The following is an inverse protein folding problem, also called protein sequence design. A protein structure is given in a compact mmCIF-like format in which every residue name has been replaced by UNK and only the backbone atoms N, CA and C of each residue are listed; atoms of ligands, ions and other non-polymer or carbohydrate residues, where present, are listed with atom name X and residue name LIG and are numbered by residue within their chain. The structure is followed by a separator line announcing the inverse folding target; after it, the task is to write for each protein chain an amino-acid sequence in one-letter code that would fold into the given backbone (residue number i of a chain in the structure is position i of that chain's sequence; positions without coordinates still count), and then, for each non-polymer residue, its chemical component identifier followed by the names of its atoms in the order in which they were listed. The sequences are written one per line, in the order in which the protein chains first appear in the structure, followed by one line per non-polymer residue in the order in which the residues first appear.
data_IF_747606617430
#
_entry.id   IF_747606617430
#
_cell.length_a   1.000
_cell.length_b   1.000
_cell.length_c   1.000
_cell.angle_alpha   90.00
_cell.angle_beta   90.00
_cell.angle_gamma   90.00
#
_symmetry.space_group_name_H-M   'P 1'
#
loop_
_entity.id
_entity.type
_entity.pdbx_description
1 polymer ?
#
# COMPACT_ATOMS: atom_id res chain seq x y z
N UNK A 1 -8.69 35.52 13.14
CA UNK A 1 -9.14 35.90 12.03
C UNK A 1 -8.71 35.28 10.72
N UNK A 2 -8.22 34.30 10.38
CA UNK A 2 -7.76 34.03 9.05
C UNK A 2 -8.08 32.59 8.22
N UNK A 3 -8.67 32.66 7.34
CA UNK A 3 -9.46 32.07 6.77
C UNK A 3 -9.02 30.85 6.52
N UNK A 4 -9.96 29.46 7.11
CA UNK A 4 -9.96 28.24 6.53
C UNK A 4 -10.20 28.45 4.91
N UNK A 5 -9.69 27.73 4.00
CA UNK A 5 -10.50 27.39 3.10
C UNK A 5 -10.53 26.03 3.02
N UNK A 6 -11.35 25.24 2.98
CA UNK A 6 -11.27 23.78 2.36
C UNK A 6 -11.43 24.17 1.08
N UNK A 7 -10.42 23.26 0.13
CA UNK A 7 -10.58 23.04 -1.13
C UNK A 7 -11.35 21.57 -1.12
N UNK A 8 -12.54 21.13 -1.49
CA UNK A 8 -12.83 19.55 -1.88
C UNK A 8 -12.48 19.68 -3.27
N UNK A 9 -11.32 18.34 -3.58
CA UNK A 9 -11.14 18.15 -4.65
C UNK A 9 -11.68 16.88 -5.34
N UNK A 10 -13.24 17.42 -5.95
CA UNK A 10 -14.22 16.60 -6.40
C UNK A 10 -12.99 16.67 -7.92
N UNK A 11 -12.26 15.56 -8.07
CA UNK A 11 -11.30 14.96 -9.95
C UNK A 11 -13.24 14.01 -10.62
N UNK A 12 -13.41 15.18 -11.61
CA UNK A 12 -14.39 14.50 -12.52
C UNK A 12 -13.70 13.24 -13.84
N UNK A 13 -13.92 12.43 -13.15
CA UNK A 13 -13.35 11.27 -13.96
C UNK A 13 -14.04 11.29 -15.48
N UNK A 14 -13.30 12.14 -16.30
CA UNK A 14 -13.44 11.91 -17.73
C UNK A 14 -12.55 12.90 -18.66
N UNK A 15 -11.75 12.53 -19.48
CA UNK A 15 -10.85 13.07 -20.55
C UNK A 15 -9.12 13.21 -20.15
N UNK A 16 -9.23 11.81 -20.05
CA UNK A 16 -7.66 12.00 -20.83
C UNK A 16 -7.92 10.75 -21.45
N UNK A 17 -8.24 10.37 -22.76
CA UNK A 17 -8.17 9.89 -23.87
C UNK A 17 -7.36 11.09 -24.85
N UNK A 18 -6.44 10.03 -25.73
CA UNK A 18 -5.18 10.74 -26.62
C UNK A 18 -4.76 12.04 -26.24
N UNK A 19 -3.18 11.66 -25.79
CA UNK A 19 -2.17 12.25 -26.37
C UNK A 19 -0.70 11.09 -26.04
N UNK A 20 -0.37 10.39 -26.80
CA UNK A 20 0.90 9.52 -26.46
C UNK A 20 2.23 9.92 -26.82
N UNK A 21 3.36 9.35 -25.93
CA UNK A 21 4.43 9.18 -26.21
C UNK A 21 5.40 9.63 -25.05
N UNK A 22 6.16 8.05 -24.54
CA UNK A 22 7.34 8.01 -23.83
C UNK A 22 6.57 7.89 -21.83
N UNK A 23 7.11 6.64 -21.39
CA UNK A 23 7.03 6.78 -19.67
C UNK A 23 7.59 7.92 -19.10
N UNK A 24 8.69 8.50 -19.60
CA UNK A 24 9.01 9.60 -18.21
C UNK A 24 7.74 10.50 -18.62
N UNK A 25 6.99 11.30 -19.59
CA UNK A 25 6.21 11.87 -19.79
C UNK A 25 4.45 11.40 -18.85
N UNK A 26 4.60 10.07 -18.62
CA UNK A 26 3.43 9.73 -18.38
C UNK A 26 3.69 9.68 -16.78
N UNK A 27 4.54 9.41 -16.31
CA UNK A 27 5.38 9.07 -15.15
C UNK A 27 5.26 10.83 -14.00
N UNK A 28 5.01 11.84 -14.97
CA UNK A 28 5.34 13.38 -14.22
C UNK A 28 3.92 13.72 -14.71
N UNK A 29 2.98 13.20 -15.63
CA UNK A 29 1.69 13.46 -15.99
C UNK A 29 0.51 12.41 -14.60
N UNK A 30 1.22 11.51 -14.15
CA UNK A 30 0.35 10.60 -12.95
C UNK A 30 0.67 11.47 -11.70
N UNK A 31 2.13 12.21 -11.49
CA UNK A 31 2.84 12.69 -10.05
C UNK A 31 3.69 11.61 -9.62
N UNK A 32 4.44 10.96 -10.30
CA UNK A 32 5.25 9.79 -9.34
C UNK A 32 6.39 10.71 -9.49
N UNK A 33 6.63 11.00 -8.13
CA UNK A 33 8.11 11.69 -7.93
C UNK A 33 9.06 10.81 -8.32
N UNK A 34 10.08 11.09 -8.94
CA UNK A 34 11.66 9.52 -8.61
C UNK A 34 12.35 10.54 -7.59
N UNK A 35 12.03 11.16 -6.19
CA UNK A 35 12.60 11.58 -5.38
C UNK A 35 13.26 10.56 -4.50
N UNK A 36 13.17 9.11 -4.91
CA UNK A 36 13.45 8.13 -3.73
C UNK A 36 12.52 7.85 -2.10
N UNK A 37 11.73 8.50 -2.40
CA UNK A 37 10.32 8.74 -0.65
C UNK A 37 9.65 7.35 -1.31
N UNK A 38 10.08 6.64 0.04
CA UNK A 38 9.10 5.26 -0.11
C UNK A 38 7.98 5.51 0.78
N UNK A 39 6.83 4.81 0.41
CA UNK A 39 5.23 4.43 1.17
C UNK A 39 5.45 3.49 1.72
N UNK A 40 5.50 3.24 3.35
CA UNK A 40 5.27 2.33 4.30
C UNK A 40 4.36 1.91 4.67
N UNK A 41 3.09 0.99 4.49
CA UNK A 41 1.87 0.72 4.81
C UNK A 41 1.65 -0.28 6.04
N UNK A 42 1.32 0.27 6.88
CA UNK A 42 1.45 -0.95 8.16
C UNK A 42 0.06 -1.24 8.08
N UNK A 43 -0.47 -2.37 8.37
CA UNK A 43 -1.99 -3.15 8.26
C UNK A 43 -1.88 -3.78 9.67
N UNK A 44 -2.85 -3.24 10.64
CA UNK A 44 -2.70 -3.83 12.18
C UNK A 44 -3.51 -5.03 12.11
N UNK A 45 -3.23 -6.28 12.42
CA UNK A 45 -4.29 -7.68 12.01
C UNK A 45 -4.84 -7.79 13.58
N UNK A 46 -5.64 -8.38 13.39
CA UNK A 46 -6.12 -8.78 14.53
C UNK A 46 -7.11 -7.51 15.52
N UNK A 47 -7.63 -6.38 14.53
CA UNK A 47 -8.53 -5.74 15.06
C UNK A 47 -8.29 -4.83 16.07
N UNK A 48 -8.74 -3.96 16.05
CA UNK A 48 -7.98 -2.30 16.24
C UNK A 48 -9.17 -1.99 16.81
N UNK A 49 -9.04 -1.63 18.63
CA UNK A 49 -10.51 -1.26 19.01
C UNK A 49 -9.74 0.60 18.90
N UNK A 50 -10.79 0.92 17.84
CA UNK A 50 -10.38 2.78 17.67
C UNK A 50 -10.87 3.93 18.52
N UNK A 51 -11.83 3.85 19.66
CA UNK A 51 -11.91 4.24 20.28
C UNK A 51 -11.17 4.30 21.57
N UNK A 52 -10.23 3.31 21.65
CA UNK A 52 -9.23 2.87 22.62
C UNK A 52 -8.00 3.42 21.66
N UNK A 53 -8.02 3.75 20.90
CA UNK A 53 -6.80 4.38 20.08
C UNK A 53 -7.17 5.94 20.09
N UNK A 54 -7.90 6.61 19.67
CA UNK A 54 -8.31 8.00 19.30
C UNK A 54 -9.15 7.90 20.92
N UNK A 55 -9.49 8.84 22.13
CA UNK A 55 -10.02 8.42 22.80
C UNK A 55 -11.30 9.41 23.03
N UNK A 56 -12.47 9.41 22.80
CA UNK A 56 -13.34 10.78 22.73
C UNK A 56 -13.72 10.80 24.30
N UNK A 57 -12.65 11.15 24.57
CA UNK A 57 -13.36 11.78 26.38
C UNK A 57 -14.10 12.80 26.55
N UNK A 58 -14.00 13.63 26.03
CA UNK A 58 -14.87 14.76 25.88
C UNK A 58 -16.63 14.21 26.32
N UNK A 59 -16.57 13.25 25.55
CA UNK A 59 -18.22 12.40 25.78
C UNK A 59 -18.98 11.45 26.00
N UNK A 60 -19.87 11.62 27.39
CA UNK A 60 -20.04 11.31 28.40
C UNK A 60 -20.34 9.79 27.80
N UNK A 61 -20.97 9.25 26.91
CA UNK A 61 -21.25 8.17 26.27
C UNK A 61 -20.53 7.38 25.97
N UNK A 62 -18.81 7.72 25.89
CA UNK A 62 -17.88 6.55 25.63
C UNK A 62 -17.49 6.02 27.36
N UNK A 63 -17.97 6.45 28.34
CA UNK A 63 -18.00 6.07 29.73
C UNK A 63 -19.22 5.12 30.12
N UNK A 64 -20.53 5.87 29.59
CA UNK A 64 -21.71 5.15 29.98
C UNK A 64 -21.53 3.90 29.10
N UNK A 65 -21.12 4.05 27.59
CA UNK A 65 -21.45 2.57 26.84
C UNK A 65 -19.95 1.48 27.41
N UNK A 66 -19.12 1.91 27.34
CA UNK A 66 -18.06 1.25 28.17
C UNK A 66 -17.47 1.42 29.29
N UNK A 67 -18.19 0.67 30.28
CA UNK A 67 -17.93 0.55 32.05
C UNK A 67 -16.55 0.14 32.24
N UNK A 68 -16.47 -0.94 31.59
CA UNK A 68 -15.14 -1.81 31.32
C UNK A 68 -13.82 -1.63 30.71
N UNK A 69 -14.07 -1.04 29.44
CA UNK A 69 -13.16 -0.69 28.65
C UNK A 69 -12.79 1.08 28.55
N UNK A 70 -13.44 1.64 28.61
CA UNK A 70 -13.11 2.85 29.15
C UNK A 70 -11.74 3.69 30.22
N UNK A 71 -10.89 4.58 28.93
CA UNK A 71 -9.78 4.75 29.36
C UNK A 71 -9.77 6.12 30.50
N UNK A 72 -10.05 6.24 31.74
CA UNK A 72 -9.57 7.00 32.85
C UNK A 72 -9.23 8.58 32.34
N UNK A 73 -10.15 9.82 32.51
CA UNK A 73 -9.92 10.75 32.15
C UNK A 73 -8.54 11.51 32.36
N UNK A 74 -7.79 11.12 33.49
CA UNK A 74 -6.66 11.48 33.92
C UNK A 74 -5.38 10.60 33.57
N UNK A 75 -5.91 9.67 32.54
CA UNK A 75 -4.16 8.59 32.21
C UNK A 75 -4.32 9.17 30.51
N UNK A 76 -5.38 10.15 29.54
CA UNK A 76 -5.44 10.75 28.44
C UNK A 76 -4.61 11.42 28.02
N UNK A 77 -3.99 11.11 27.03
CA UNK A 77 -2.69 12.13 26.61
C UNK A 77 -3.59 12.97 25.46
N UNK A 78 -4.40 14.23 26.46
CA UNK A 78 -5.18 15.37 25.53
C UNK A 78 -4.97 15.55 24.11
N UNK A 79 -5.52 15.65 23.02
CA UNK A 79 -5.15 16.20 21.59
C UNK A 79 -5.72 17.60 21.53
N UNK A 80 -6.43 18.18 22.17
CA UNK A 80 -7.97 19.22 21.54
C UNK A 80 -9.02 19.88 22.62
N UNK A 81 -8.89 19.02 23.81
CA UNK A 81 -9.73 19.05 24.88
C UNK A 81 -11.17 18.30 24.63
N UNK A 82 -10.92 17.61 23.44
CA UNK A 82 -12.17 16.77 23.27
C UNK A 82 -11.61 15.21 22.80
N UNK A 83 -10.77 15.09 22.42
CA UNK A 83 -10.19 13.90 21.76
C UNK A 83 -8.92 13.33 22.45
N UNK A 84 -8.56 12.24 22.93
CA UNK A 84 -6.96 11.91 23.51
C UNK A 84 -6.60 10.62 23.01
N UNK A 85 -5.25 10.75 22.77
CA UNK A 85 -4.12 9.50 22.56
C UNK A 85 -4.59 8.50 23.95
N UNK A 86 -4.71 7.33 23.54
CA UNK A 86 -4.28 6.47 24.43
C UNK A 86 -2.91 6.24 24.98
N UNK A 87 -2.73 6.23 26.25
CA UNK A 87 -1.12 6.12 26.79
C UNK A 87 0.08 5.68 26.58
N UNK A 88 -0.25 4.45 25.61
CA UNK A 88 0.65 3.71 24.86
C UNK A 88 1.37 4.29 23.79
N UNK A 89 0.24 5.29 23.21
CA UNK A 89 0.49 5.99 22.18
C UNK A 89 1.25 7.57 22.11
N UNK A 90 1.79 7.56 23.49
CA UNK A 90 2.50 8.61 24.05
C UNK A 90 3.48 8.93 22.96
N UNK A 91 4.44 8.56 22.64
CA UNK A 91 5.37 8.28 21.51
C UNK A 91 4.86 9.13 20.18
N UNK A 92 3.38 8.79 20.06
CA UNK A 92 2.66 9.16 18.51
C UNK A 92 3.09 11.06 18.83
N UNK A 93 2.51 11.25 20.50
CA UNK A 93 2.50 12.84 20.56
C UNK A 93 3.34 14.02 19.95
N UNK A 94 4.52 13.99 20.02
CA UNK A 94 5.51 14.32 19.38
C UNK A 94 5.64 15.14 17.89
N UNK A 95 4.79 13.71 17.33
CA UNK A 95 5.04 13.39 15.66
C UNK A 95 3.96 14.60 15.33
N UNK A 96 2.29 14.40 15.99
CA UNK A 96 1.48 15.20 15.95
C UNK A 96 1.59 16.59 15.89
N UNK A 97 2.37 17.02 17.23
CA UNK A 97 2.72 18.18 17.42
C UNK A 97 3.90 19.08 16.29
N UNK A 98 4.64 18.25 15.32
CA UNK A 98 5.64 18.43 14.84
C UNK A 98 5.20 18.33 13.14
N UNK A 99 3.28 18.39 12.86
CA UNK A 99 3.22 17.95 11.61
C UNK A 99 3.29 16.88 11.07
N UNK A 100 4.18 16.19 11.84
CA UNK A 100 4.58 14.94 10.90
C UNK A 100 3.05 13.98 10.92
N UNK A 101 2.36 13.73 11.55
CA UNK A 101 1.47 12.65 11.89
C UNK A 101 0.26 13.50 11.69
N UNK A 102 -0.22 12.76 10.71
CA UNK A 102 -2.28 13.05 10.49
C UNK A 102 -3.07 11.55 11.44
N UNK A 103 -4.33 12.05 11.57
CA UNK A 103 -5.42 11.32 12.03
C UNK A 103 -6.65 11.63 11.53
N UNK A 104 -7.02 10.15 10.60
CA UNK A 104 -8.12 10.77 10.15
C UNK A 104 -8.99 9.43 10.85
N UNK A 105 -10.29 10.04 11.48
CA UNK A 105 -11.37 9.06 12.24
C UNK A 105 -12.73 9.34 11.27
N UNK A 106 -13.20 8.19 11.62
CA UNK A 106 -14.68 7.69 10.72
C UNK A 106 -14.59 7.33 9.10
N UNK A 107 -13.62 6.85 8.86
CA UNK A 107 -12.92 6.24 7.69
C UNK A 107 -13.92 4.73 7.69
N UNK A 108 -14.48 4.74 6.65
CA UNK A 108 -15.01 3.26 6.67
C UNK A 108 -16.06 3.15 4.95
N UNK A 109 -16.84 1.93 4.62
CA UNK A 109 -17.67 2.22 3.40
C UNK A 109 -18.85 1.91 4.29
N UNK A 110 -20.28 2.47 3.24
CA UNK A 110 -21.49 2.44 2.93
C UNK A 110 -21.80 0.84 3.75
N UNK A 111 -22.92 0.86 4.36
CA UNK A 111 -23.63 -0.37 5.14
C UNK A 111 -22.60 -1.08 5.47
N UNK A 112 -21.56 -1.19 6.28
CA UNK A 112 -20.55 -2.08 6.97
C UNK A 112 -21.40 -3.46 6.62
N UNK A 113 -21.27 -4.45 6.87
CA UNK A 113 -21.03 -6.12 7.12
C UNK A 113 -19.88 -6.60 8.53
N UNK A 114 -21.00 -7.07 9.28
CA UNK A 114 -20.04 -7.26 9.96
C UNK A 114 -18.81 -8.76 9.62
N UNK A 115 -18.51 -8.61 8.47
CA UNK A 115 -17.57 -9.76 7.93
C UNK A 115 -16.04 -9.35 7.97
N UNK A 116 -15.52 -9.61 8.74
CA UNK A 116 -13.87 -9.08 8.40
C UNK A 116 -13.02 -9.38 7.28
N UNK A 117 -13.61 -10.51 6.51
CA UNK A 117 -12.87 -10.79 5.65
C UNK A 117 -13.55 -9.61 4.40
N UNK A 118 -14.65 -9.64 4.14
CA UNK A 118 -15.44 -8.88 2.98
C UNK A 118 -14.87 -7.02 3.43
N UNK A 119 -14.90 -6.59 4.55
CA UNK A 119 -14.51 -5.29 5.13
C UNK A 119 -12.54 -5.17 4.32
N UNK A 120 -12.10 -6.23 4.46
CA UNK A 120 -10.53 -6.53 4.18
C UNK A 120 -10.58 -6.44 2.64
N UNK A 121 -11.41 -7.00 2.27
CA UNK A 121 -11.15 -6.99 0.67
C UNK A 121 -11.14 -5.59 -0.20
N UNK A 122 -12.55 -5.10 0.37
CA UNK A 122 -13.03 -3.48 -0.13
C UNK A 122 -11.80 -2.51 0.59
N UNK A 123 -11.07 -2.85 1.44
CA UNK A 123 -10.24 -2.04 2.39
C UNK A 123 -8.87 -1.80 0.84
N UNK A 124 -8.67 -3.36 0.87
CA UNK A 124 -7.31 -4.00 -0.17
C UNK A 124 -7.77 -3.36 -1.61
N UNK A 125 -8.94 -3.38 -1.87
CA UNK A 125 -9.29 -3.35 -3.41
C UNK A 125 -9.64 -1.84 -3.63
N UNK A 126 -9.97 -1.12 -2.54
CA UNK A 126 -10.58 0.32 -2.41
C UNK A 126 -11.93 0.03 -3.64
N UNK A 127 -12.85 -0.63 -3.28
CA UNK A 127 -13.76 -0.67 -4.09
C UNK A 127 -15.18 -0.28 -3.42
N UNK A 128 -15.98 0.11 -4.31
CA UNK A 128 -17.04 0.16 -3.64
C UNK A 128 -17.36 -1.45 -2.71
N UNK A 129 -18.75 -0.92 -1.84
CA UNK A 129 -19.13 -2.46 -0.57
C UNK A 129 -19.58 -3.17 -1.46
N UNK A 130 -20.74 -2.81 -2.48
CA UNK A 130 -21.26 -3.67 -3.40
C UNK A 130 -20.61 -4.36 -5.04
N UNK A 131 -19.14 -4.15 -4.81
CA UNK A 131 -18.55 -4.49 -5.72
C UNK A 131 -17.50 -5.55 -5.20
N UNK A 132 -17.18 -6.21 -6.13
CA UNK A 132 -16.38 -6.92 -6.40
C UNK A 132 -14.81 -7.31 -7.08
N UNK A 133 -13.97 -6.98 -6.75
CA UNK A 133 -12.88 -6.70 -7.34
C UNK A 133 -11.86 -7.57 -6.70
N UNK A 134 -11.00 -8.23 -8.55
CA UNK A 134 -10.39 -9.53 -8.10
C UNK A 134 -8.70 -8.73 -8.21
N UNK A 135 -8.61 -7.78 -7.69
CA UNK A 135 -7.11 -6.76 -8.51
C UNK A 135 -7.30 -5.63 -6.73
N UNK A 136 -6.14 -5.80 -6.38
CA UNK A 136 -5.69 -4.71 -5.41
C UNK A 136 -5.63 -2.53 -5.61
N UNK A 137 -5.74 -1.68 -5.20
CA UNK A 137 -6.01 -0.81 -5.54
C UNK A 137 -4.54 -0.11 -5.95
N UNK A 138 -3.43 -0.76 -5.30
CA UNK A 138 -1.72 -0.75 -5.60
C UNK A 138 -1.25 -1.96 -6.57
N UNK A 139 -1.92 -2.63 -6.86
CA UNK A 139 -1.42 -3.65 -8.41
C UNK A 139 -1.90 -3.07 -9.42
N UNK A 140 -3.41 -1.89 -9.30
CA UNK A 140 -3.94 -1.69 -10.62
C UNK A 140 -2.93 -0.24 -10.51
N UNK A 141 -2.02 0.49 -9.69
CA UNK A 141 -1.53 1.75 -9.74
C UNK A 141 -0.41 1.14 -10.21
N UNK A 142 0.23 0.16 -10.20
CA UNK A 142 1.28 -0.48 -10.91
C UNK A 142 0.79 -0.63 -12.21
N UNK A 143 0.03 -1.09 -12.39
CA UNK A 143 -0.47 -1.75 -13.75
C UNK A 143 -0.47 -0.13 -14.93
N UNK A 144 -0.62 0.83 -14.53
CA UNK A 144 -0.95 1.97 -15.04
C UNK A 144 1.00 2.85 -15.02
N UNK A 145 1.64 2.79 -13.79
CA UNK A 145 2.71 3.69 -13.75
C UNK A 145 3.81 2.61 -14.17
N UNK A 146 3.85 0.95 -14.29
CA UNK A 146 5.11 0.22 -14.94
C UNK A 146 4.18 -0.53 -15.96
N UNK A 147 3.58 -0.05 -17.17
CA UNK A 147 3.09 -0.76 -18.20
C UNK A 147 4.13 -1.67 -18.60
N UNK A 148 3.92 -2.71 -19.30
CA UNK A 148 4.80 -3.86 -20.08
C UNK A 148 5.40 -2.88 -21.46
N UNK A 149 6.62 -2.83 -21.89
CA UNK A 149 6.82 -2.39 -23.20
C UNK A 149 6.26 -3.53 -24.05
N UNK A 150 6.73 -3.22 -25.91
CA UNK A 150 6.22 -4.39 -26.60
C UNK A 150 6.89 -5.16 -26.48
N UNK A 151 7.99 -5.65 -25.85
CA UNK A 151 8.47 -7.09 -25.66
C UNK A 151 7.78 -8.07 -24.45
N UNK A 152 6.91 -6.99 -23.51
CA UNK A 152 6.20 -7.66 -22.18
C UNK A 152 7.21 -6.95 -21.54
N UNK A 153 8.54 -6.46 -21.44
CA UNK A 153 9.45 -6.50 -19.75
C UNK A 153 8.79 -4.77 -19.15
N UNK A 154 8.82 -4.81 -17.94
CA UNK A 154 8.33 -3.81 -17.46
C UNK A 154 9.70 -2.37 -17.05
N UNK A 155 10.00 -1.79 -17.00
CA UNK A 155 11.08 -0.75 -17.14
C UNK A 155 11.17 -0.17 -15.81
N UNK A 156 10.28 -0.25 -14.80
CA UNK A 156 10.16 -0.15 -13.08
C UNK A 156 10.78 -1.31 -12.62
N UNK A 157 10.85 -2.75 -13.29
CA UNK A 157 11.38 -3.79 -12.26
C UNK A 157 13.28 -3.37 -12.60
N UNK A 158 13.66 -2.85 -13.46
CA UNK A 158 15.24 -2.61 -13.67
C UNK A 158 15.77 -1.35 -12.51
N UNK A 159 15.10 -1.22 -11.68
CA UNK A 159 15.80 0.30 -10.15
C UNK A 159 15.58 -1.10 -9.05
N UNK A 160 14.78 -1.66 -9.49
CA UNK A 160 14.75 -2.57 -7.93
C UNK A 160 13.03 -3.09 -7.70
N UNK A 161 12.89 -3.35 -6.46
CA UNK A 161 11.27 -3.71 -6.20
C UNK A 161 10.37 -2.65 -6.08
N UNK A 162 9.44 -2.66 -7.00
CA UNK A 162 8.30 -1.55 -6.86
C UNK A 162 7.48 -1.94 -5.77
N UNK A 163 7.61 -2.83 -5.49
CA UNK A 163 6.74 -3.04 -4.13
C UNK A 163 7.01 -4.40 -3.18
N UNK A 164 7.84 -4.32 -2.16
CA UNK A 164 7.95 -5.50 -1.18
C UNK A 164 6.69 -5.52 0.01
N UNK A 165 6.10 -6.73 0.46
CA UNK A 165 5.27 -6.95 1.58
C UNK A 165 6.29 -8.31 2.29
N UNK A 166 6.07 -8.36 3.19
CA UNK A 166 6.36 -8.93 4.55
C UNK A 166 4.72 -10.06 4.72
N UNK A 167 5.80 -11.01 4.34
CA UNK A 167 4.18 -12.28 4.65
C UNK A 167 4.39 -13.12 3.69
N UNK A 168 3.64 -14.16 3.47
CA UNK A 168 4.05 -15.79 3.15
C UNK A 168 3.12 -15.54 1.43
N UNK A 169 2.13 -14.40 1.40
CA UNK A 169 1.61 -14.58 -0.27
C UNK A 169 1.29 -12.82 0.00
N UNK A 170 1.77 -13.17 -1.74
CA UNK A 170 1.00 -11.26 -2.05
C UNK A 170 -0.38 -10.94 -1.01
N UNK A 171 -0.61 -9.83 -0.73
CA UNK A 171 -2.08 -9.33 -0.34
C UNK A 171 -2.38 -8.87 -1.69
N UNK A 172 -3.81 -8.92 -1.35
CA UNK A 172 -4.58 -8.32 -2.53
C UNK A 172 -4.48 -7.31 -3.04
N UNK A 173 -4.33 -6.11 -1.99
CA UNK A 173 -3.91 -4.74 -2.37
C UNK A 173 -2.87 -4.66 -3.68
N UNK A 174 -1.89 -5.39 -3.81
CA UNK A 174 -0.10 -5.68 -4.84
C UNK A 174 -1.09 -6.45 -5.78
N UNK A 175 -2.34 -7.04 -5.90
CA UNK A 175 -2.62 -7.87 -7.06
C UNK A 175 -3.14 -6.73 -8.14
N UNK A 176 -2.29 -6.79 -8.94
CA UNK A 176 -2.61 -6.35 -10.55
C UNK A 176 -2.70 -6.99 -11.29
N UNK A 177 -3.00 -6.38 -12.60
CA UNK A 177 -3.09 -7.65 -13.92
C UNK A 177 -1.79 -7.91 -14.34
N UNK A 178 -0.73 -7.44 -14.05
CA UNK A 178 0.60 -7.93 -13.95
C UNK A 178 1.34 -7.67 -12.65
N UNK A 179 1.13 -8.51 -11.37
CA UNK A 179 1.68 -8.06 -10.40
C UNK A 179 3.07 -8.13 -10.39
N UNK A 180 3.63 -6.33 -9.75
CA UNK A 180 5.07 -6.57 -10.01
C UNK A 180 5.64 -6.59 -8.10
N UNK A 181 4.43 -6.46 -6.92
CA UNK A 181 5.15 -6.60 -5.89
C UNK A 181 5.77 -8.16 -5.53
N UNK A 182 6.29 -8.51 -4.31
CA UNK A 182 7.15 -9.86 -4.56
C UNK A 182 6.85 -9.73 -2.73
N UNK A 183 6.32 -10.72 -2.27
CA UNK A 183 6.11 -11.19 -1.01
C UNK A 183 7.58 -12.22 -0.57
N UNK A 184 7.68 -11.95 0.72
CA UNK A 184 9.01 -12.25 1.26
C UNK A 184 8.57 -12.31 3.10
N UNK A 185 8.76 -13.58 3.68
CA UNK A 185 9.28 -13.95 5.21
C UNK A 185 9.84 -13.74 5.80
N UNK A 186 10.95 -13.36 5.00
CA UNK A 186 12.49 -13.19 5.83
C UNK A 186 13.74 -12.41 4.72
N UNK A 187 13.72 -10.84 4.75
CA UNK A 187 14.62 -10.57 3.40
C UNK A 187 15.76 -11.10 4.01
N UNK A 188 16.63 -11.32 5.08
CA UNK A 188 17.53 -12.01 4.93
C UNK A 188 17.51 -13.45 4.03
N UNK A 189 16.41 -14.63 4.38
CA UNK A 189 16.60 -15.94 3.79
C UNK A 189 16.51 -15.76 2.73
N UNK A 190 15.88 -14.70 1.54
CA UNK A 190 15.48 -14.26 0.48
C UNK A 190 16.72 -13.79 -0.17
N UNK A 191 17.30 -12.79 0.28
CA UNK A 191 18.50 -12.67 0.33
C UNK A 191 19.69 -13.29 0.01
N UNK A 192 19.50 -14.50 0.62
CA UNK A 192 20.62 -15.55 1.22
C UNK A 192 20.05 -16.58 -0.37
N UNK A 193 19.08 -16.92 -0.83
CA UNK A 193 18.88 -17.69 -1.92
C UNK A 193 18.78 -16.95 -2.89
N UNK A 194 18.60 -16.02 -3.13
CA UNK A 194 19.28 -15.40 -4.56
C UNK A 194 20.29 -15.21 -4.42
N UNK A 195 21.29 -14.76 -3.87
CA UNK A 195 22.54 -14.77 -3.76
C UNK A 195 23.47 -15.87 -4.53
N UNK A 196 22.96 -16.74 -3.38
CA UNK A 196 23.32 -18.46 -4.17
C UNK A 196 23.04 -19.16 -5.29
N UNK A 197 22.11 -18.68 -5.57
CA UNK A 197 21.51 -19.35 -6.77
C UNK A 197 21.69 -18.84 -8.12
N UNK A 198 22.04 -17.15 -7.74
CA UNK A 198 22.06 -16.29 -9.37
C UNK A 198 23.84 -16.74 -9.79
N UNK A 199 24.28 -17.71 -9.25
CA UNK A 199 25.91 -17.38 -10.45
C UNK A 199 25.42 -18.60 -11.04
N UNK A 200 24.46 -18.99 -11.43
CA UNK A 200 24.27 -20.55 -12.18
C UNK A 200 22.97 -20.20 -13.25
N UNK A 201 22.39 -19.35 -13.66
CA UNK A 201 21.42 -18.60 -14.59
C UNK A 201 21.80 -17.47 -15.43
N UNK A 202 22.32 -17.26 -16.67
CA UNK A 202 22.82 -16.20 -17.51
C UNK A 202 21.48 -16.16 -18.44
N UNK A 203 21.24 -14.87 -18.60
CA UNK A 203 20.43 -14.01 -18.91
C UNK A 203 19.98 -14.32 -20.87
N UNK A 204 19.79 -15.22 -21.40
CA UNK A 204 19.85 -15.31 -22.74
C UNK A 204 18.73 -14.75 -23.11
N UNK A 205 18.46 -13.80 -23.91
CA UNK A 205 17.24 -12.76 -24.66
C UNK A 205 16.87 -13.46 -25.54
N UNK A 206 15.37 -14.24 -24.77
CA UNK A 206 14.30 -14.77 -25.78
C UNK A 206 13.26 -14.19 -26.47
N UNK A 207 13.10 -14.41 -28.08
CA UNK A 207 12.19 -13.91 -28.95
C UNK A 207 11.14 -12.95 -28.17
N UNK A 208 9.90 -12.30 -28.59
CA UNK A 208 8.87 -12.23 -28.08
C UNK A 208 7.85 -13.77 -28.13
N UNK A 209 7.00 -13.90 -26.66
CA UNK A 209 6.72 -15.25 -26.37
C UNK A 209 5.10 -15.17 -27.48
N UNK A 210 5.63 -16.25 -28.42
CA UNK A 210 3.98 -16.19 -29.17
C UNK A 210 2.94 -17.21 -28.94
N UNK A 211 3.73 -18.09 -27.93
CA UNK A 211 2.56 -18.88 -27.57
C UNK A 211 1.89 -18.98 -25.74
N UNK A 212 1.23 -19.53 -25.30
CA UNK A 212 1.16 -19.38 -23.99
C UNK A 212 2.15 -20.19 -22.89
N UNK A 213 2.96 -21.42 -23.17
CA UNK A 213 3.95 -21.45 -22.89
C UNK A 213 5.33 -20.76 -22.70
N UNK A 214 5.43 -20.24 -23.78
CA UNK A 214 6.65 -19.19 -24.15
C UNK A 214 6.03 -17.97 -22.95
N UNK A 215 4.46 -17.14 -22.80
CA UNK A 215 4.30 -16.38 -21.38
C UNK A 215 4.07 -16.89 -20.65
N UNK A 216 4.33 -18.64 -19.96
CA UNK A 216 4.37 -18.70 -18.82
C UNK A 216 5.88 -18.39 -18.74
N UNK A 217 6.94 -19.02 -19.38
CA UNK A 217 8.34 -19.12 -19.45
C UNK A 217 9.26 -17.75 -19.70
N UNK A 218 8.55 -16.56 -20.00
CA UNK A 218 8.97 -15.50 -20.20
C UNK A 218 8.60 -14.90 -18.43
N UNK A 219 7.40 -14.86 -17.89
CA UNK A 219 6.95 -14.39 -16.89
C UNK A 219 7.96 -15.18 -15.65
N UNK A 220 8.18 -16.48 -15.69
CA UNK A 220 9.28 -17.00 -14.90
C UNK A 220 10.33 -16.66 -14.84
N UNK A 221 10.90 -16.26 -16.27
CA UNK A 221 12.41 -15.29 -16.03
C UNK A 221 12.33 -13.99 -15.72
N UNK A 222 11.23 -13.56 -16.34
CA UNK A 222 10.74 -12.04 -15.63
C UNK A 222 11.20 -12.19 -14.32
N UNK A 223 10.02 -12.90 -13.09
CA UNK A 223 10.12 -13.29 -12.07
C UNK A 223 11.66 -13.44 -11.13
N UNK A 224 12.34 -14.54 -12.23
CA UNK A 224 13.76 -14.77 -11.66
C UNK A 224 14.43 -13.18 -11.94
N UNK A 225 14.70 -12.91 -12.69
CA UNK A 225 15.74 -11.28 -13.03
C UNK A 225 15.44 -10.37 -11.97
N UNK A 226 13.64 -9.98 -11.93
CA UNK A 226 13.18 -9.09 -10.79
C UNK A 226 14.01 -9.71 -9.41
N UNK A 227 13.59 -11.01 -8.68
CA UNK A 227 14.24 -11.31 -7.62
C UNK A 227 15.87 -11.04 -7.37
N UNK A 228 16.70 -11.57 -8.63
CA UNK A 228 17.86 -11.40 -8.57
C UNK A 228 18.55 -9.81 -8.06
N UNK A 229 17.93 -8.97 -9.40
CA UNK A 229 17.62 -7.07 -9.08
C UNK A 229 17.96 -7.34 -7.41
N UNK A 230 16.39 -7.19 -6.98
CA UNK A 230 15.92 -6.96 -5.52
C UNK A 230 16.78 -7.16 -4.16
N UNK A 231 17.39 -8.48 -4.53
CA UNK A 231 18.79 -8.91 -3.71
C UNK A 231 19.41 -8.19 -3.28
N UNK A 232 19.92 -7.60 -4.83
CA UNK A 232 20.71 -6.38 -4.87
C UNK A 232 20.77 -4.80 -3.58
N UNK A 233 19.54 -4.47 -3.58
CA UNK A 233 18.76 -3.28 -3.51
C UNK A 233 19.01 -3.88 -1.45
N UNK A 234 18.90 -4.77 -0.82
CA UNK A 234 19.01 -5.22 0.54
C UNK A 234 20.03 -4.72 1.04
N UNK A 235 20.77 -3.91 2.01
CA UNK A 235 21.51 -3.25 2.70
C UNK A 235 21.35 -4.61 4.36
N UNK A 236 22.37 -5.50 4.29
CA UNK A 236 22.71 -6.14 5.62
C UNK A 236 23.82 -5.49 6.55
#
# INVERSE_FOLDING_TARGET
MFPIAGIPLFFPMWSVANTLAGPARLRRFLGIPDDGRVLVLVQLAGGNDGLNTIIPYGHDEYYTNRPKLGVARDQIIDLNGEVGFHPSLANLRPLLDQDELAIVQGVGYPNPNRSHFKSTDIWLTASDSDDIKNTGWLGRYFDLVCPPDEEGSSPCVTTGPPAIQIGLTSSLALLGKNPKGIALRDPLAFYNLVTRQGQEHGSDPSPAPQTTAEKELAFLRETAAAAFQYAGEIKT
#
